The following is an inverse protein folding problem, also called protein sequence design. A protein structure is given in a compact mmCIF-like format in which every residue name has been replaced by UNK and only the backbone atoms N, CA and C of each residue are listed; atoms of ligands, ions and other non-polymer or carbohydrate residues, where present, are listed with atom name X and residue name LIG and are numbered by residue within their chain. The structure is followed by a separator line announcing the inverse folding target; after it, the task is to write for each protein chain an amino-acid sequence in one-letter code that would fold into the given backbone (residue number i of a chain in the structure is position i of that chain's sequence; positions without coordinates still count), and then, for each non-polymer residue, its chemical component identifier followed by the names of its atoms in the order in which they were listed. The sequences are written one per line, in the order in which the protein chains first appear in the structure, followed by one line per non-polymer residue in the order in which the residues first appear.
data_IF_028468337119
#
_entry.id   IF_028468337119
#
_cell.length_a   1.000
_cell.length_b   1.000
_cell.length_c   1.000
_cell.angle_alpha   90.00
_cell.angle_beta   90.00
_cell.angle_gamma   90.00
#
_symmetry.space_group_name_H-M   'P 1'
#
loop_
_entity.id
_entity.type
_entity.pdbx_description
1 polymer ?
#
# COMPACT_ATOMS: atom_id res chain seq x y z
N UNK A 1 -2.84 -19.66 35.00
CA UNK A 1 -3.88 -19.81 33.99
C UNK A 1 -3.17 -19.78 32.71
N UNK A 2 -3.78 -20.78 31.87
CA UNK A 2 -3.32 -20.92 30.27
C UNK A 2 -4.32 -19.97 29.47
N UNK A 3 -4.36 -18.91 29.13
CA UNK A 3 -5.47 -18.44 28.38
C UNK A 3 -5.37 -18.89 26.89
N UNK A 4 -6.18 -19.29 26.13
CA UNK A 4 -7.05 -19.88 25.17
C UNK A 4 -7.62 -18.73 24.11
N UNK A 5 -6.59 -18.30 23.41
CA UNK A 5 -7.93 -17.43 22.31
C UNK A 5 -7.68 -18.50 20.99
N UNK A 6 -9.11 -18.36 20.41
CA UNK A 6 -9.53 -18.69 19.40
C UNK A 6 -9.66 -17.37 18.47
N UNK A 7 -9.28 -17.56 16.90
CA UNK A 7 -9.74 -16.55 16.51
C UNK A 7 -10.62 -16.94 15.44
N UNK A 8 -11.71 -16.15 15.44
CA UNK A 8 -12.95 -17.39 14.68
C UNK A 8 -12.72 -17.04 13.23
N UNK A 9 -12.38 -16.22 12.72
CA UNK A 9 -12.19 -15.69 11.42
C UNK A 9 -10.78 -17.09 10.66
N UNK A 10 -9.75 -17.48 11.50
CA UNK A 10 -8.86 -18.33 11.10
C UNK A 10 -9.59 -19.89 11.38
N UNK A 11 -10.49 -20.07 12.40
CA UNK A 11 -11.25 -21.04 12.55
C UNK A 11 -12.10 -21.65 11.20
N UNK A 12 -12.29 -20.32 10.94
CA UNK A 12 -13.50 -20.54 9.71
C UNK A 12 -12.95 -21.13 8.60
N UNK A 13 -11.76 -20.38 8.15
CA UNK A 13 -10.81 -21.06 7.26
C UNK A 13 -10.61 -22.20 7.66
N UNK A 14 -9.87 -22.67 8.34
CA UNK A 14 -9.57 -23.78 8.90
C UNK A 14 -10.64 -24.99 8.52
N UNK A 15 -11.75 -24.79 8.88
CA UNK A 15 -12.84 -25.69 8.53
C UNK A 15 -13.31 -26.15 7.16
N UNK A 16 -12.97 -24.72 6.20
CA UNK A 16 -13.14 -24.82 4.66
C UNK A 16 -12.32 -25.47 4.18
N UNK A 17 -10.90 -25.98 4.49
CA UNK A 17 -9.59 -26.51 4.12
C UNK A 17 -10.08 -27.57 4.93
N UNK A 18 -10.32 -28.17 5.86
CA UNK A 18 -10.67 -29.87 6.04
C UNK A 18 -11.88 -29.90 5.37
N UNK A 19 -12.61 -29.40 5.10
CA UNK A 19 -14.37 -29.54 4.12
C UNK A 19 -13.64 -29.65 2.95
N UNK A 20 -12.75 -28.90 2.36
CA UNK A 20 -12.15 -29.51 0.95
C UNK A 20 -10.98 -30.74 0.59
N UNK A 21 -10.92 -31.31 1.95
CA UNK A 21 -9.51 -32.44 2.09
C UNK A 21 -10.32 -33.61 2.09
N UNK A 22 -11.40 -33.58 2.63
CA UNK A 22 -12.83 -34.46 2.66
C UNK A 22 -13.26 -34.69 1.48
N UNK A 23 -13.54 -33.61 0.86
CA UNK A 23 -13.99 -33.56 -1.08
C UNK A 23 -12.71 -34.56 -1.62
N UNK A 24 -11.77 -33.86 -1.72
CA UNK A 24 -10.54 -34.74 -2.66
C UNK A 24 -10.34 -36.11 -2.45
N UNK A 25 -10.29 -36.48 -1.07
CA UNK A 25 -10.36 -37.90 -0.53
C UNK A 25 -11.14 -38.94 -1.05
N UNK A 26 -12.28 -38.39 -1.15
CA UNK A 26 -14.09 -38.86 -1.58
C UNK A 26 -13.43 -38.97 -3.31
N UNK A 27 -13.84 -37.99 -3.77
CA UNK A 27 -13.12 -37.41 -5.12
C UNK A 27 -11.98 -38.83 -6.19
N UNK A 28 -11.12 -38.78 -5.27
CA UNK A 28 -9.71 -39.74 -5.43
C UNK A 28 -10.35 -40.89 -5.21
N UNK A 29 -10.95 -41.43 -3.88
CA UNK A 29 -11.37 -42.70 -3.96
C UNK A 29 -12.60 -43.73 -5.05
N UNK A 30 -13.60 -42.50 -5.32
CA UNK A 30 -14.32 -42.75 -6.27
C UNK A 30 -14.03 -43.22 -7.81
N UNK A 31 -12.55 -41.90 -8.06
CA UNK A 31 -11.91 -42.04 -9.60
C UNK A 31 -11.00 -43.60 -9.23
N UNK A 32 -11.08 -44.22 -8.37
CA UNK A 32 -9.90 -45.28 -8.07
C UNK A 32 -11.00 -46.51 -8.47
N UNK A 33 -12.34 -46.53 -7.75
CA UNK A 33 -13.04 -47.67 -7.81
C UNK A 33 -13.43 -48.41 -9.12
N UNK A 34 -13.77 -48.20 -10.53
CA UNK A 34 -13.91 -49.00 -10.97
C UNK A 34 -12.76 -50.29 -11.69
N UNK A 35 -11.69 -49.04 -11.60
CA UNK A 35 -10.08 -49.87 -11.83
C UNK A 35 -9.73 -50.69 -10.52
N UNK A 36 -10.22 -50.80 -10.11
CA UNK A 36 -9.87 -51.83 -8.89
C UNK A 36 -10.80 -52.62 -8.39
N UNK A 37 -12.16 -52.83 -8.29
CA UNK A 37 -12.93 -53.20 -8.45
C UNK A 37 -13.01 -54.13 -10.00
N UNK A 38 -12.43 -53.89 -10.96
CA UNK A 38 -12.89 -54.46 -12.18
C UNK A 38 -11.25 -54.96 -12.93
N UNK A 39 -10.69 -55.20 -11.52
CA UNK A 39 -9.53 -56.50 -11.72
C UNK A 39 -9.73 -57.61 -13.26
N UNK A 40 -8.73 -57.98 -14.15
CA UNK A 40 -9.39 -58.95 -14.66
C UNK A 40 -7.81 -59.81 -14.98
N UNK A 41 -8.39 -61.22 -13.98
CA UNK A 41 -7.30 -62.63 -14.32
C UNK A 41 -6.17 -62.18 -15.48
N UNK A 42 -4.95 -62.21 -14.87
CA UNK A 42 -3.74 -62.35 -16.24
C UNK A 42 -3.61 -63.64 -16.68
N UNK A 43 -4.07 -64.51 -16.47
CA UNK A 43 -4.35 -65.83 -17.31
C UNK A 43 -5.64 -66.17 -17.27
N UNK A 44 -5.74 -67.33 -17.78
CA UNK A 44 -7.01 -68.18 -17.87
C UNK A 44 -6.70 -69.50 -16.40
N UNK A 45 -5.67 -69.62 -15.80
CA UNK A 45 -5.60 -70.11 -14.43
C UNK A 45 -6.04 -69.92 -13.03
N UNK A 46 -6.46 -70.88 -12.55
CA UNK A 46 -7.05 -70.56 -11.43
C UNK A 46 -6.63 -69.76 -9.68
N UNK A 47 -5.26 -69.47 -10.47
CA UNK A 47 -4.86 -68.95 -9.70
C UNK A 47 -4.45 -67.15 -9.57
N UNK A 48 -4.10 -66.88 -11.43
CA UNK A 48 -4.76 -65.78 -11.96
C UNK A 48 -6.19 -65.25 -11.59
N UNK A 49 -6.97 -65.89 -11.51
CA UNK A 49 -8.56 -65.85 -10.97
C UNK A 49 -8.66 -65.49 -9.65
N UNK A 50 -7.87 -66.58 -8.68
CA UNK A 50 -8.25 -66.21 -7.46
C UNK A 50 -7.17 -64.61 -6.58
N UNK A 51 -6.32 -64.26 -7.63
CA UNK A 51 -5.40 -63.26 -7.12
C UNK A 51 -6.76 -61.83 -7.43
N UNK A 52 -7.25 -61.93 -8.64
CA UNK A 52 -8.10 -61.00 -9.22
C UNK A 52 -9.38 -60.80 -8.24
N UNK A 53 -9.68 -62.14 -8.17
CA UNK A 53 -11.12 -61.99 -6.51
C UNK A 53 -10.34 -61.46 -5.05
N UNK A 54 -9.46 -61.49 -5.17
CA UNK A 54 -8.73 -61.05 -3.70
C UNK A 54 -8.90 -59.54 -4.06
N UNK A 55 -7.88 -59.19 -4.71
CA UNK A 55 -7.84 -57.66 -5.30
C UNK A 55 -9.24 -57.16 -5.45
N UNK A 56 -10.16 -57.15 -5.95
CA UNK A 56 -11.75 -57.39 -5.88
C UNK A 56 -12.60 -56.81 -4.51
N UNK A 57 -12.29 -57.93 -3.74
CA UNK A 57 -12.83 -58.20 -2.14
C UNK A 57 -12.08 -57.24 -1.37
N UNK A 58 -11.09 -56.94 -1.55
CA UNK A 58 -10.43 -55.84 -1.06
C UNK A 58 -10.73 -54.27 -1.40
N UNK A 59 -10.79 -54.10 -2.70
CA UNK A 59 -11.37 -52.69 -2.92
C UNK A 59 -12.49 -52.96 -2.79
N UNK A 60 -13.28 -53.40 -2.62
CA UNK A 60 -14.98 -53.37 -2.19
C UNK A 60 -15.01 -53.00 -0.69
N UNK A 61 -13.94 -53.72 0.62
CA UNK A 61 -13.61 -53.42 1.79
C UNK A 61 -13.08 -51.73 2.07
N UNK A 62 -12.35 -51.51 1.14
CA UNK A 62 -11.46 -50.62 1.40
C UNK A 62 -12.53 -48.94 0.41
N UNK A 63 -13.92 -49.06 -0.34
CA UNK A 63 -14.46 -48.51 -0.75
C UNK A 63 -15.70 -48.45 0.10
N UNK A 64 -16.41 -49.48 1.38
CA UNK A 64 -16.72 -49.59 2.42
C UNK A 64 -16.66 -48.88 3.72
N UNK A 65 -15.15 -49.06 3.62
CA UNK A 65 -14.40 -48.09 4.55
C UNK A 65 -14.26 -46.31 4.33
N UNK A 66 -13.82 -45.81 3.29
CA UNK A 66 -13.94 -44.91 2.84
C UNK A 66 -15.45 -44.30 2.91
N UNK A 67 -16.14 -45.01 2.38
CA UNK A 67 -17.68 -44.20 3.09
C UNK A 67 -18.03 -44.30 4.28
N UNK A 68 -17.41 -44.90 5.25
CA UNK A 68 -17.56 -44.62 6.80
C UNK A 68 -16.80 -43.26 7.15
N UNK A 69 -15.69 -43.44 6.54
CA UNK A 69 -14.37 -42.55 6.71
C UNK A 69 -15.09 -40.61 6.05
N UNK A 70 -15.93 -40.77 5.57
CA UNK A 70 -16.58 -39.99 4.92
C UNK A 70 -17.76 -39.32 5.57
N UNK A 71 -18.76 -40.25 6.16
CA UNK A 71 -19.54 -39.77 7.45
C UNK A 71 -18.86 -39.43 7.93
N UNK A 72 -17.99 -40.16 8.73
CA UNK A 72 -17.41 -39.00 10.13
C UNK A 72 -16.59 -37.90 9.92
N UNK A 73 -15.99 -37.61 9.10
CA UNK A 73 -15.27 -36.38 7.90
C UNK A 73 -16.51 -35.72 8.37
N UNK A 74 -17.48 -35.50 7.57
CA UNK A 74 -18.61 -34.67 7.71
C UNK A 74 -19.45 -34.71 9.06
N UNK A 75 -19.72 -35.16 9.96
CA UNK A 75 -19.86 -35.40 11.06
C UNK A 75 -18.46 -34.23 11.55
N UNK A 76 -17.48 -34.41 12.05
CA UNK A 76 -16.35 -33.43 12.34
C UNK A 76 -16.51 -32.34 12.09
N UNK A 77 -16.04 -32.16 10.49
CA UNK A 77 -16.86 -30.58 10.17
C UNK A 77 -17.90 -30.14 10.47
N UNK A 78 -18.67 -30.64 10.76
CA UNK A 78 -20.46 -29.70 11.45
C UNK A 78 -20.31 -29.82 12.53
N UNK A 79 -19.39 -30.27 13.33
CA UNK A 79 -19.01 -30.25 14.68
C UNK A 79 -18.26 -29.41 15.37
N UNK A 80 -17.26 -29.08 14.35
CA UNK A 80 -15.95 -28.05 14.22
C UNK A 80 -16.82 -26.39 13.91
N UNK A 81 -17.79 -26.58 12.77
CA UNK A 81 -18.45 -25.36 12.34
C UNK A 81 -19.22 -24.42 13.62
N UNK A 82 -20.00 -25.61 14.32
CA UNK A 82 -20.57 -25.69 15.18
C UNK A 82 -20.28 -24.88 16.48
N UNK A 83 -19.18 -25.78 17.03
CA UNK A 83 -17.92 -24.86 17.47
C UNK A 83 -17.42 -23.53 17.58
N UNK A 84 -17.10 -23.17 16.45
CA UNK A 84 -17.11 -22.14 15.62
C UNK A 84 -17.67 -21.27 15.78
N UNK A 85 -18.97 -21.20 15.56
CA UNK A 85 -20.47 -20.18 16.16
C UNK A 85 -20.53 -20.10 17.41
N UNK A 86 -20.20 -21.04 18.16
CA UNK A 86 -20.12 -20.95 19.58
C UNK A 86 -18.93 -19.74 20.14
N UNK A 87 -18.06 -20.16 19.63
CA UNK A 87 -17.17 -19.34 19.98
C UNK A 87 -17.53 -17.70 19.49
N UNK A 88 -17.68 -17.55 18.39
CA UNK A 88 -17.77 -16.14 17.78
C UNK A 88 -19.32 -15.64 18.34
N UNK A 89 -20.15 -16.58 18.83
CA UNK A 89 -21.52 -16.10 20.07
C UNK A 89 -21.37 -15.62 21.18
N UNK A 90 -19.92 -16.30 21.81
CA UNK A 90 -19.51 -15.89 23.07
C UNK A 90 -18.81 -14.41 23.21
N UNK A 91 -17.89 -14.33 22.22
CA UNK A 91 -16.92 -12.97 21.91
C UNK A 91 -18.46 -11.90 21.86
N UNK A 92 -19.45 -12.09 21.07
CA UNK A 92 -20.72 -11.05 21.03
C UNK A 92 -20.99 -10.84 21.98
N UNK A 93 -21.60 -12.11 22.51
CA UNK A 93 -22.34 -11.75 24.04
C UNK A 93 -21.73 -11.26 25.29
N UNK A 94 -19.71 -11.46 24.65
CA UNK A 94 -19.52 -10.25 26.02
C UNK A 94 -18.98 -9.00 25.68
N UNK A 95 -19.34 -8.66 24.53
CA UNK A 95 -19.23 -7.16 24.09
C UNK A 95 -20.06 -6.47 23.94
N UNK A 96 -21.93 -7.07 24.24
CA UNK A 96 -22.93 -6.32 23.71
C UNK A 96 -23.13 -5.29 25.14
N UNK A 97 -23.04 -6.04 26.26
CA UNK A 97 -23.41 -5.36 27.62
C UNK A 97 -22.29 -3.92 27.57
N UNK A 98 -21.19 -3.98 27.07
CA UNK A 98 -20.29 -2.70 27.25
C UNK A 98 -20.89 -1.94 26.09
N UNK A 99 -21.18 -2.53 25.03
CA UNK A 99 -21.94 -1.04 23.76
C UNK A 99 -23.07 -0.61 24.63
N UNK A 100 -23.94 -1.38 25.41
CA UNK A 100 -25.40 -0.69 25.87
C UNK A 100 -24.98 0.55 26.68
N UNK A 101 -23.59 -0.08 27.70
CA UNK A 101 -23.55 0.88 28.91
C UNK A 101 -22.92 1.95 28.21
N UNK A 102 -21.98 1.89 27.18
CA UNK A 102 -21.38 2.99 26.42
C UNK A 102 -22.39 4.03 26.04
N UNK A 103 -23.23 3.58 25.48
CA UNK A 103 -24.62 4.09 24.62
C UNK A 103 -25.26 4.91 25.94
N UNK A 104 -25.75 4.40 27.30
CA UNK A 104 -26.45 5.03 28.13
C UNK A 104 -25.04 5.96 28.90
N UNK A 105 -24.09 5.85 28.64
CA UNK A 105 -22.96 6.72 29.09
C UNK A 105 -22.88 7.89 28.42
N UNK A 106 -23.18 7.93 27.24
CA UNK A 106 -23.10 8.94 25.90
C UNK A 106 -24.44 9.87 25.71
N UNK A 107 -25.80 8.86 26.12
CA UNK A 107 -26.87 9.63 25.93
C UNK A 107 -27.17 10.85 26.32
N UNK A 108 -26.82 11.38 27.22
CA UNK A 108 -26.76 12.51 27.72
C UNK A 108 -26.43 13.59 26.93
N UNK A 109 -25.04 13.69 26.71
CA UNK A 109 -24.13 14.11 26.05
C UNK A 109 -24.66 14.19 24.82
N UNK A 110 -24.94 13.33 24.19
CA UNK A 110 -25.43 13.31 22.39
C UNK A 110 -26.63 14.16 22.92
N UNK A 111 -27.65 13.83 23.32
CA UNK A 111 -28.67 14.60 23.35
C UNK A 111 -28.44 16.39 23.71
N UNK A 112 -27.81 16.34 24.53
CA UNK A 112 -27.37 18.03 25.13
C UNK A 112 -26.55 18.88 24.34
N UNK A 113 -25.24 17.70 23.53
CA UNK A 113 -24.66 18.59 23.19
C UNK A 113 -24.30 18.24 21.62
N UNK A 114 -24.55 16.75 21.05
CA UNK A 114 -24.25 16.41 19.73
C UNK A 114 -23.07 15.75 19.52
N UNK A 115 -22.72 15.41 20.74
CA UNK A 115 -21.27 14.84 21.02
C UNK A 115 -21.08 13.72 22.27
N UNK A 116 -20.73 12.93 21.86
CA UNK A 116 -20.27 11.92 22.98
C UNK A 116 -19.62 12.21 23.99
N UNK A 117 -20.16 11.53 25.36
CA UNK A 117 -19.05 12.14 26.51
C UNK A 117 -17.53 11.54 26.14
N UNK A 118 -17.65 9.73 25.69
CA UNK A 118 -16.71 9.20 25.88
C UNK A 118 -16.59 8.32 24.09
N UNK A 119 -15.89 8.37 23.74
CA UNK A 119 -15.28 7.31 22.24
C UNK A 119 -14.48 8.31 21.14
N UNK A 120 -14.23 7.37 20.32
CA UNK A 120 -13.55 8.24 19.10
C UNK A 120 -14.14 8.78 18.48
N UNK A 121 -13.49 9.89 17.55
CA UNK A 121 -14.74 10.24 16.50
C UNK A 121 -14.74 9.45 14.96
N UNK A 122 -15.75 9.60 14.53
CA UNK A 122 -16.15 8.94 13.18
C UNK A 122 -15.08 9.05 11.98
N UNK A 123 -13.93 7.93 11.39
CA UNK A 123 -13.38 8.59 10.25
C UNK A 123 -14.11 9.29 9.02
N UNK A 124 -13.80 10.30 8.43
CA UNK A 124 -14.46 10.87 7.20
C UNK A 124 -14.40 10.23 6.15
N UNK A 125 -15.56 9.92 6.06
CA UNK A 125 -16.05 9.11 4.78
C UNK A 125 -15.61 10.13 3.58
N UNK A 126 -15.65 9.49 2.26
CA UNK A 126 -15.68 10.12 1.31
C UNK A 126 -17.04 10.36 0.34
N UNK A 127 -17.43 11.27 -0.01
CA UNK A 127 -18.24 11.95 -0.82
C UNK A 127 -18.22 12.55 -1.97
N UNK A 128 -18.82 11.89 -2.93
CA UNK A 128 -18.31 12.20 -4.40
C UNK A 128 -16.87 12.50 -4.64
N UNK A 129 -16.04 11.50 -4.09
CA UNK A 129 -14.74 11.25 -4.17
C UNK A 129 -13.87 12.47 -3.92
N UNK A 130 -14.44 13.21 -2.68
CA UNK A 130 -14.17 14.50 -1.72
C UNK A 130 -13.95 13.79 -0.47
N UNK A 131 -12.68 14.01 0.00
CA UNK A 131 -12.67 13.67 1.84
C UNK A 131 -13.16 14.18 2.82
N UNK A 132 -14.17 13.65 3.33
CA UNK A 132 -14.93 14.54 4.61
C UNK A 132 -13.79 14.95 6.02
N UNK A 133 -14.12 15.32 6.78
CA UNK A 133 -13.91 15.66 7.85
C UNK A 133 -14.33 14.84 8.57
N UNK A 134 -12.79 14.46 9.66
CA UNK A 134 -13.41 13.34 10.43
C UNK A 134 -13.69 14.24 11.56
N UNK A 135 -14.85 13.04 12.32
CA UNK A 135 -15.64 13.75 13.86
C UNK A 135 -14.71 14.24 14.80
N UNK A 136 -15.19 14.91 15.40
CA UNK A 136 -14.86 14.70 17.08
C UNK A 136 -14.82 13.95 17.97
N UNK A 137 -13.77 13.35 18.72
CA UNK A 137 -13.54 12.72 19.78
C UNK A 137 -14.78 13.15 20.68
N UNK A 138 -15.04 11.77 21.97
CA UNK A 138 -15.57 12.39 22.98
C UNK A 138 -15.03 13.52 23.82
N UNK A 139 -16.46 14.09 24.38
CA UNK A 139 -15.89 15.45 25.24
C UNK A 139 -14.98 15.29 26.34
N UNK A 140 -15.01 14.11 27.11
CA UNK A 140 -13.77 13.68 28.10
C UNK A 140 -12.55 12.80 27.39
N UNK A 141 -12.98 11.48 26.78
CA UNK A 141 -11.85 10.81 26.12
C UNK A 141 -12.45 10.23 24.66
N UNK A 142 -11.81 10.51 23.93
CA UNK A 142 -11.40 10.16 22.86
C UNK A 142 -10.68 10.82 21.67
N UNK A 143 -9.96 9.92 20.51
CA UNK A 143 -9.28 10.45 19.84
C UNK A 143 -9.81 11.08 18.49
N UNK A 144 -9.98 11.83 18.09
CA UNK A 144 -10.48 12.62 16.93
C UNK A 144 -10.38 11.67 16.05
N UNK A 145 -11.35 12.14 14.96
CA UNK A 145 -11.35 10.62 13.68
C UNK A 145 -10.71 11.12 12.70
N UNK A 146 -9.56 10.32 11.91
CA UNK A 146 -8.81 10.45 10.97
C UNK A 146 -9.57 11.72 9.72
N UNK A 147 -9.74 12.36 8.86
CA UNK A 147 -9.92 13.19 7.83
C UNK A 147 -10.06 11.70 6.24
N UNK A 148 -10.78 11.96 5.32
CA UNK A 148 -10.88 11.15 4.56
C UNK A 148 -10.14 11.45 3.71
N UNK A 149 -9.64 10.62 2.67
CA UNK A 149 -8.90 11.01 1.49
C UNK A 149 -9.80 11.34 0.44
N UNK A 150 -9.00 12.38 -0.29
CA UNK A 150 -9.62 13.08 -1.41
C UNK A 150 -9.31 12.16 -2.70
N UNK A 151 -10.44 11.75 -3.50
CA UNK A 151 -9.67 10.90 -4.95
C UNK A 151 -9.90 12.01 -6.55
N UNK A 152 -10.88 12.73 -6.33
CA UNK A 152 -11.29 13.74 -6.74
C UNK A 152 -9.84 15.25 -7.14
N UNK A 153 -9.42 14.93 -8.89
CA UNK A 153 -8.60 15.87 -9.06
C UNK A 153 -8.52 17.30 -8.35
N UNK A 154 -7.32 17.77 -7.47
CA UNK A 154 -7.26 18.63 -7.55
C UNK A 154 -8.27 19.40 -5.73
N UNK A 155 -8.48 18.29 -5.60
CA UNK A 155 -9.56 18.16 -4.23
C UNK A 155 -8.88 18.33 -2.80
N UNK A 156 -9.29 19.35 -2.16
CA UNK A 156 -8.71 18.62 -0.51
C UNK A 156 -8.57 17.85 0.06
N UNK A 157 -7.84 17.32 1.16
CA UNK A 157 -8.16 16.04 1.63
C UNK A 157 -8.70 17.09 2.88
N UNK A 158 -9.72 15.58 3.48
CA UNK A 158 -10.45 15.93 4.49
C UNK A 158 -9.90 16.51 5.69
N UNK A 159 -9.74 17.45 6.92
CA UNK A 159 -9.37 17.60 7.82
C UNK A 159 -9.39 16.44 9.13
N UNK A 160 -8.36 15.83 10.29
CA UNK A 160 -8.82 15.24 11.29
C UNK A 160 -9.40 15.84 12.17
N UNK A 161 -10.36 15.16 12.95
CA UNK A 161 -10.87 15.76 14.10
C UNK A 161 -9.96 15.87 15.34
N UNK A 162 -10.63 16.80 15.92
CA UNK A 162 -10.27 17.25 17.25
C UNK A 162 -10.62 16.39 18.53
N UNK A 163 -10.01 15.94 19.26
CA UNK A 163 -9.94 15.49 20.10
C UNK A 163 -10.68 16.24 21.53
N UNK A 164 -11.56 15.17 22.87
CA UNK A 164 -12.00 16.27 24.23
C UNK A 164 -11.00 16.61 24.64
N UNK A 165 -11.15 16.34 26.00
CA UNK A 165 -10.31 16.94 27.50
C UNK A 165 -9.28 15.64 27.34
N UNK A 166 -9.19 14.61 27.06
CA UNK A 166 -8.40 13.63 27.27
C UNK A 166 -8.32 12.59 25.58
N UNK A 167 -7.08 12.77 24.61
CA UNK A 167 -7.35 11.75 23.58
C UNK A 167 -6.08 12.49 22.49
N UNK A 168 -6.02 11.95 21.31
CA UNK A 168 -5.04 12.31 19.82
C UNK A 168 -6.13 13.06 19.06
N UNK A 169 -5.33 13.97 18.44
CA UNK A 169 -6.07 14.30 17.03
C UNK A 169 -6.20 13.56 16.27
N UNK A 170 -7.31 14.04 15.17
CA UNK A 170 -7.49 12.49 14.03
C UNK A 170 -6.17 13.17 12.98
N UNK A 171 -5.64 12.15 12.21
CA UNK A 171 -4.79 12.58 11.13
C UNK A 171 -5.64 13.42 10.36
N UNK A 172 -4.69 14.18 8.75
CA UNK A 172 -5.70 14.63 8.22
C UNK A 172 -5.20 13.36 7.12
N UNK A 173 -6.71 13.84 6.02
CA UNK A 173 -6.54 13.02 5.04
C UNK A 173 -5.50 13.62 3.55
N UNK A 174 -5.63 12.77 2.71
CA UNK A 174 -4.55 13.12 1.61
C UNK A 174 -5.17 14.00 0.43
N UNK A 175 -4.25 14.69 -0.29
CA UNK A 175 -5.21 15.69 -1.02
C UNK A 175 -5.26 14.90 -2.32
N UNK A 176 -6.17 15.06 -3.11
CA UNK A 176 -6.35 14.66 -4.36
C UNK A 176 -5.57 15.08 -5.89
N UNK A 177 -5.39 14.01 -6.67
CA UNK A 177 -4.20 14.10 -7.89
C UNK A 177 -4.41 14.84 -8.57
N UNK A 178 -3.21 15.51 -9.02
CA UNK A 178 -3.22 16.81 -10.29
C UNK A 178 -3.91 16.39 -11.38
N UNK A 179 -4.64 16.94 -11.60
CA UNK A 179 -4.60 16.99 -13.70
C UNK A 179 -3.77 17.62 -14.71
N UNK A 180 -3.85 17.54 -15.92
CA UNK A 180 -2.96 18.37 -16.80
C UNK A 180 -3.77 19.76 -16.71
N UNK A 181 -4.52 20.10 -15.64
CA UNK A 181 -5.31 21.75 -15.79
C UNK A 181 -5.27 21.96 -14.40
N UNK A 182 -5.12 21.36 -13.46
CA UNK A 182 -5.28 21.34 -12.26
C UNK A 182 -4.28 20.54 -11.01
N UNK A 183 -3.48 21.45 -10.43
CA UNK A 183 -2.45 21.03 -9.16
C UNK A 183 -2.95 19.98 -8.22
N UNK A 184 -2.40 19.28 -7.58
CA UNK A 184 -2.58 18.09 -6.75
C UNK A 184 -3.24 18.86 -5.76
N UNK A 185 -4.40 18.50 -5.09
CA UNK A 185 -4.87 18.84 -3.94
C UNK A 185 -4.36 18.69 -2.35
N UNK A 186 -4.41 20.30 -1.81
CA UNK A 186 -3.94 20.10 -0.61
C UNK A 186 -4.08 18.68 0.07
N UNK A 187 -2.60 18.49 1.24
CA UNK A 187 -3.54 17.59 2.51
C UNK A 187 -4.00 17.94 3.19
N UNK A 188 -5.34 17.34 3.82
CA UNK A 188 -6.39 18.07 5.38
C UNK A 188 -5.23 18.20 6.48
N UNK A 189 -5.45 19.11 7.29
CA UNK A 189 -4.95 19.31 8.04
C UNK A 189 -5.32 18.30 9.24
N UNK A 190 -4.54 18.19 10.43
CA UNK A 190 -4.03 17.07 11.43
C UNK A 190 -5.18 17.86 12.52
N UNK A 191 -6.14 17.05 13.08
CA UNK A 191 -6.92 17.63 14.45
C UNK A 191 -6.30 17.83 15.43
N UNK A 192 -6.66 18.77 16.49
CA UNK A 192 -6.16 18.97 17.76
C UNK A 192 -5.69 17.87 18.49
N UNK A 193 -5.18 17.21 19.35
CA UNK A 193 -5.00 17.01 20.47
C UNK A 193 -5.85 17.23 21.98
N UNK A 194 -5.92 16.54 23.34
CA UNK A 194 -7.03 17.01 23.69
C UNK A 194 -6.07 18.01 24.69
N UNK A 195 -7.04 18.48 25.61
CA UNK A 195 -7.10 19.98 26.00
C UNK A 195 -6.02 19.49 27.33
N UNK A 196 -6.24 18.24 28.04
CA UNK A 196 -5.52 18.00 29.32
C UNK A 196 -4.17 17.16 28.53
N UNK A 197 -4.27 16.12 27.98
CA UNK A 197 -3.29 14.99 27.64
C UNK A 197 -3.90 14.59 25.87
N UNK A 198 -2.71 14.82 25.32
CA UNK A 198 -2.93 14.42 23.85
C UNK A 198 -1.92 14.90 22.76
N UNK A 199 -1.78 14.37 21.96
CA UNK A 199 -0.81 15.08 21.06
C UNK A 199 -1.72 15.29 19.79
N UNK A 200 -1.49 16.25 19.14
CA UNK A 200 -2.05 16.40 17.71
C UNK A 200 -1.71 15.80 16.69
N UNK A 201 -3.00 15.95 15.67
CA UNK A 201 -3.18 14.63 14.88
C UNK A 201 -1.70 15.10 13.44
N UNK A 202 -1.35 13.85 12.78
CA UNK A 202 -0.60 14.15 11.77
C UNK A 202 -0.98 15.52 10.83
N UNK A 203 -0.63 16.22 9.37
CA UNK A 203 -1.28 16.33 8.63
C UNK A 203 -0.91 15.94 7.32
N UNK A 204 -2.01 15.88 6.22
CA UNK A 204 -2.56 14.49 5.40
C UNK A 204 -1.67 14.99 4.34
N UNK A 205 -0.84 14.04 3.57
CA UNK A 205 -0.25 14.20 2.23
C UNK A 205 -0.88 15.23 0.96
N UNK A 206 -0.09 15.89 0.48
CA UNK A 206 -0.55 16.48 -0.95
C UNK A 206 -1.12 15.59 -1.94
N UNK A 207 -1.64 15.99 -2.68
CA UNK A 207 -2.07 15.25 -3.84
C UNK A 207 -0.65 15.20 -5.32
N UNK A 208 -0.72 13.92 -5.30
CA UNK A 208 0.24 13.90 -6.50
C UNK A 208 0.14 14.68 -7.63
N UNK A 209 1.11 15.27 -8.05
CA UNK A 209 1.43 15.78 -9.44
C UNK A 209 1.30 15.03 -10.46
N UNK A 210 1.33 15.81 -11.53
CA UNK A 210 1.33 15.02 -13.07
C UNK A 210 2.10 16.29 -14.15
N UNK A 211 2.89 15.60 -15.22
CA UNK A 211 3.72 15.93 -16.07
C UNK A 211 3.40 18.13 -16.44
N UNK A 212 2.23 18.16 -16.52
CA UNK A 212 2.09 19.73 -16.45
C UNK A 212 1.68 20.04 -15.45
N UNK A 213 1.50 19.46 -14.08
CA UNK A 213 1.07 20.41 -13.12
C UNK A 213 1.32 19.69 -11.80
N UNK A 214 2.04 20.80 -10.99
CA UNK A 214 2.70 20.46 -9.79
C UNK A 214 1.95 19.71 -8.82
N UNK A 215 2.70 18.75 -7.52
CA UNK A 215 1.20 17.60 -6.31
C UNK A 215 1.44 19.04 -5.56
N UNK A 216 0.34 18.59 -4.72
CA UNK A 216 -0.58 19.03 -3.65
C UNK A 216 0.35 19.74 -2.93
N UNK A 217 0.30 20.91 -1.20
CA UNK A 217 0.89 21.28 -0.64
C UNK A 217 0.14 20.19 0.55
N UNK A 218 1.49 19.60 1.46
CA UNK A 218 0.97 18.76 2.73
C UNK A 218 0.06 19.92 3.42
N UNK A 219 -0.49 18.81 3.91
CA UNK A 219 -1.51 19.31 5.55
C UNK A 219 -0.52 20.02 6.27
N UNK A 220 -0.96 20.72 7.50
CA UNK A 220 -0.55 21.18 8.71
C UNK A 220 -0.47 20.57 9.57
N UNK A 221 0.18 19.96 10.71
CA UNK A 221 -0.42 19.12 11.51
C UNK A 221 -0.87 19.75 12.59
N UNK A 222 -1.71 19.26 13.60
CA UNK A 222 -2.46 19.26 14.55
C UNK A 222 -1.71 19.75 16.18
N UNK A 223 -2.30 21.14 16.56
CA UNK A 223 -1.73 21.24 17.84
C UNK A 223 -2.19 20.60 18.93
N UNK A 224 -1.32 20.54 20.43
CA UNK A 224 -1.44 19.60 21.11
C UNK A 224 -2.09 20.71 22.25
N UNK A 225 -2.61 19.98 23.71
CA UNK A 225 -2.95 20.71 24.48
C UNK A 225 -2.19 20.88 25.52
N UNK A 226 -2.17 20.80 26.65
CA UNK A 226 -1.46 20.90 27.97
C UNK A 226 -0.19 20.34 28.28
N UNK A 227 -0.48 18.52 27.80
CA UNK A 227 0.28 17.55 28.13
C UNK A 227 0.40 16.92 26.44
N UNK A 228 1.63 17.32 25.34
CA UNK A 228 1.27 15.91 24.42
C UNK A 228 2.21 16.74 23.69
N UNK A 229 2.74 16.64 21.94
CA UNK A 229 3.23 17.26 21.02
C UNK A 229 2.44 17.43 19.97
N UNK A 230 2.47 18.67 19.38
CA UNK A 230 2.23 18.82 18.12
C UNK A 230 2.22 17.96 17.05
N UNK A 231 1.16 17.44 16.55
CA UNK A 231 1.46 16.78 15.42
C UNK A 231 2.06 17.00 14.23
N UNK A 232 3.22 16.50 13.64
CA UNK A 232 3.43 16.57 12.20
C UNK A 232 3.15 17.19 11.19
N UNK A 233 4.03 17.96 10.43
CA UNK A 233 2.71 18.80 8.98
C UNK A 233 2.95 17.25 7.68
N UNK A 234 2.10 17.43 6.83
CA UNK A 234 2.09 16.40 6.00
C UNK A 234 2.93 16.68 4.84
N UNK A 235 3.83 15.63 4.00
CA UNK A 235 4.13 15.81 3.21
C UNK A 235 3.46 16.76 2.00
N UNK A 236 4.39 16.88 1.42
CA UNK A 236 4.08 17.52 -0.42
C UNK A 236 4.10 16.64 -1.29
N UNK A 237 2.79 16.68 -2.33
CA UNK A 237 2.53 15.80 -3.35
C UNK A 237 4.14 16.08 -4.51
N UNK A 238 4.24 14.58 -4.28
CA UNK A 238 5.61 14.69 -5.54
C UNK A 238 4.97 15.27 -6.68
N UNK A 239 6.14 16.01 -7.65
CA UNK A 239 6.56 16.26 -9.15
C UNK A 239 6.41 15.02 -10.03
N UNK A 240 5.82 15.35 -11.18
CA UNK A 240 6.18 14.23 -12.25
C UNK A 240 7.63 14.07 -12.61
N UNK A 241 8.08 13.39 -12.90
CA UNK A 241 9.29 13.03 -13.60
C UNK A 241 9.40 14.10 -14.81
N UNK A 242 10.42 14.92 -15.19
CA UNK A 242 9.84 15.92 -16.54
C UNK A 242 10.31 15.29 -17.99
N UNK A 243 9.48 15.44 -18.41
CA UNK A 243 9.80 14.74 -19.71
C UNK A 243 11.27 14.84 -20.63
N UNK A 244 11.73 14.46 -21.18
CA UNK A 244 12.68 14.27 -22.13
C UNK A 244 12.54 15.58 -23.49
N UNK A 245 13.47 16.62 -23.18
CA UNK A 245 13.39 17.37 -23.88
C UNK A 245 13.54 17.22 -25.94
N UNK A 246 12.26 17.27 -26.18
CA UNK A 246 12.17 16.70 -27.68
C UNK A 246 12.29 18.13 -28.70
N UNK A 247 12.76 18.33 -29.24
CA UNK A 247 12.86 19.78 -30.28
C UNK A 247 12.23 18.98 -31.64
N UNK A 248 10.82 20.05 -32.00
CA UNK A 248 10.12 19.87 -33.09
C UNK A 248 11.29 19.36 -34.96
N UNK A 249 10.39 18.46 -35.31
CA UNK A 249 11.46 18.59 -37.14
C UNK A 249 12.37 17.93 -36.75
N UNK A 250 12.99 16.98 -37.21
CA UNK A 250 13.92 15.96 -37.64
C UNK A 250 14.43 16.96 -39.01
N UNK A 251 15.21 17.73 -39.14
CA UNK A 251 15.65 18.64 -40.92
C UNK A 251 16.47 16.93 -40.90
N UNK A 252 16.06 16.51 -41.85
CA UNK A 252 16.73 15.21 -41.96
C UNK A 252 18.43 15.15 -42.66
N UNK A 253 19.34 14.89 -41.82
CA UNK A 253 20.53 14.81 -41.58
C UNK A 253 21.54 14.08 -40.90
N UNK A 254 22.47 13.18 -41.15
CA UNK A 254 23.23 12.93 -40.04
C UNK A 254 24.10 13.52 -39.14
N UNK A 255 23.64 14.09 -37.88
CA UNK A 255 24.71 15.04 -36.89
C UNK A 255 26.02 13.88 -36.72
N UNK A 256 26.82 14.90 -36.17
CA UNK A 256 28.10 14.26 -35.83
C UNK A 256 27.78 14.36 -33.78
N UNK A 257 28.08 13.28 -33.25
CA UNK A 257 27.61 13.95 -31.47
C UNK A 257 28.80 14.32 -30.97
N UNK A 258 29.11 15.20 -30.04
CA UNK A 258 30.00 15.44 -29.39
C UNK A 258 29.93 14.63 -27.95
N UNK A 259 31.32 14.19 -27.21
CA UNK A 259 31.27 13.21 -26.29
C UNK A 259 30.53 13.62 -25.04
N UNK A 260 29.90 12.53 -24.47
CA UNK A 260 29.15 12.19 -23.67
C UNK A 260 29.76 12.30 -22.09
N UNK A 261 29.37 12.76 -20.94
CA UNK A 261 29.98 13.06 -19.82
C UNK A 261 29.67 11.88 -19.14
N UNK A 262 30.78 11.40 -18.39
CA UNK A 262 31.19 10.18 -18.00
C UNK A 262 30.22 10.24 -16.59
N UNK A 263 29.22 8.94 -16.37
CA UNK A 263 28.63 8.63 -14.88
C UNK A 263 29.51 8.84 -13.81
N UNK A 264 29.00 9.85 -12.95
CA UNK A 264 29.17 9.46 -11.83
C UNK A 264 29.21 8.29 -10.42
N UNK A 265 30.23 7.90 -9.55
CA UNK A 265 30.02 6.82 -8.73
C UNK A 265 29.65 6.72 -7.52
N UNK A 266 29.39 5.62 -6.24
CA UNK A 266 29.04 6.14 -4.96
C UNK A 266 28.57 7.81 -4.45
N UNK A 267 27.80 8.16 -5.14
CA UNK A 267 27.04 9.80 -4.84
C UNK A 267 27.89 10.65 -5.42
N UNK A 268 28.88 10.39 -6.32
CA UNK A 268 29.39 11.60 -7.04
C UNK A 268 28.81 12.18 -8.16
N UNK A 269 28.78 13.56 -8.75
CA UNK A 269 27.77 13.72 -9.71
C UNK A 269 28.82 13.24 -11.07
N UNK A 270 27.27 13.19 -12.20
CA UNK A 270 27.80 12.89 -13.26
C UNK A 270 28.66 14.09 -13.87
N UNK A 271 29.36 14.02 -15.02
CA UNK A 271 29.72 14.98 -15.80
C UNK A 271 28.94 15.38 -16.88
N UNK A 272 29.37 17.23 -17.18
CA UNK A 272 28.77 17.33 -18.34
C UNK A 272 28.88 16.97 -19.82
N UNK A 273 28.40 16.96 -20.10
CA UNK A 273 28.24 16.63 -21.95
C UNK A 273 29.33 17.42 -22.85
N UNK A 274 30.04 17.26 -24.06
CA UNK A 274 30.86 18.15 -24.68
C UNK A 274 30.03 19.08 -25.19
N UNK A 275 30.28 20.09 -25.28
CA UNK A 275 29.88 21.14 -26.72
C UNK A 275 30.12 20.45 -28.38
N UNK A 276 28.81 21.13 -29.05
CA UNK A 276 29.50 20.93 -30.24
C UNK A 276 29.94 21.62 -30.75
N UNK A 277 31.05 21.51 -31.47
CA UNK A 277 32.51 22.61 -31.55
C UNK A 277 32.38 22.97 -33.44
N UNK A 278 31.79 21.40 -33.97
CA UNK A 278 31.63 21.43 -35.27
C UNK A 278 30.92 21.58 -36.15
N UNK A 279 30.41 21.83 -37.20
CA UNK A 279 29.15 22.67 -37.98
C UNK A 279 28.13 21.26 -37.99
N UNK A 280 27.10 21.51 -37.99
CA UNK A 280 26.12 20.37 -37.84
C UNK A 280 26.24 18.94 -36.38
N UNK A 281 27.22 19.53 -35.65
CA UNK A 281 27.40 18.35 -34.12
C UNK A 281 26.18 18.44 -33.11
N UNK A 282 26.10 17.64 -32.78
CA UNK A 282 24.74 17.24 -31.49
C UNK A 282 26.12 17.85 -30.12
N UNK A 283 25.48 18.18 -29.30
CA UNK A 283 25.39 18.35 -27.77
C UNK A 283 25.90 16.98 -26.98
N UNK A 284 26.81 16.65 -26.66
CA UNK A 284 26.84 15.36 -25.83
C UNK A 284 26.01 15.27 -24.68
N UNK A 285 25.40 14.18 -24.12
CA UNK A 285 24.42 14.15 -23.36
C UNK A 285 25.57 14.27 -21.84
N UNK A 286 24.76 14.51 -20.95
CA UNK A 286 25.36 14.82 -19.25
C UNK A 286 25.63 13.21 -18.78
N UNK A 287 26.38 13.09 -18.07
CA UNK A 287 26.66 11.62 -17.53
C UNK A 287 25.02 11.69 -16.11
N UNK A 288 25.29 10.54 -15.90
CA UNK A 288 24.10 10.02 -15.16
C UNK A 288 24.88 9.84 -13.49
N UNK A 289 24.06 10.64 -12.38
CA UNK A 289 24.80 10.67 -11.09
C UNK A 289 24.91 9.68 -10.45
N UNK A 290 25.97 9.42 -10.02
CA UNK A 290 26.59 8.01 -8.82
C UNK A 290 25.88 7.86 -7.75
N UNK A 291 25.11 6.41 -7.88
CA UNK A 291 24.20 6.09 -6.96
C UNK A 291 24.85 5.73 -5.31
N UNK A 292 24.16 5.92 -4.15
CA UNK A 292 24.71 5.74 -2.53
C UNK A 292 23.97 4.92 -1.96
N UNK A 293 24.39 3.90 -1.32
CA UNK A 293 24.05 2.89 -0.64
C UNK A 293 24.50 2.78 1.00
N UNK A 294 24.11 3.11 1.79
CA UNK A 294 24.75 2.75 3.37
C UNK A 294 23.69 1.84 3.88
N UNK A 295 24.53 1.06 4.91
CA UNK A 295 23.77 0.02 5.87
C UNK A 295 23.79 0.35 6.67
N UNK A 296 24.80 1.34 7.35
CA UNK A 296 24.84 1.41 8.83
C UNK A 296 25.00 3.24 9.36
N UNK A 297 24.56 4.02 8.20
CA UNK A 297 24.64 5.51 8.73
C UNK A 297 23.14 6.08 8.85
N UNK A 298 23.56 6.69 10.49
CA UNK A 298 22.66 7.60 11.10
C UNK A 298 22.49 8.75 10.16
N UNK A 299 23.04 9.38 9.44
CA UNK A 299 23.19 10.73 8.50
C UNK A 299 22.62 10.49 7.20
N UNK A 300 22.16 11.83 6.72
CA UNK A 300 21.39 11.58 5.60
C UNK A 300 22.60 11.37 4.19
N UNK A 301 22.56 10.22 3.95
CA UNK A 301 22.83 10.03 2.35
C UNK A 301 22.43 10.65 0.91
N UNK A 302 22.80 11.24 0.10
CA UNK A 302 22.85 12.45 -0.84
C UNK A 302 23.75 11.21 -2.16
N UNK A 303 22.50 10.67 -3.28
CA UNK A 303 23.14 10.71 -4.38
C UNK A 303 23.39 11.62 -5.11
N UNK A 304 24.50 11.26 -5.65
CA UNK A 304 25.26 12.31 -7.05
C UNK A 304 23.96 12.61 -8.25
N UNK A 305 23.89 14.51 -8.31
CA UNK A 305 23.17 14.85 -9.43
C UNK A 305 23.67 14.44 -10.94
N UNK A 306 22.82 14.35 -11.46
CA UNK A 306 23.14 14.25 -12.79
C UNK A 306 23.86 15.53 -13.86
N UNK A 307 24.70 14.77 -14.72
CA UNK A 307 24.99 15.64 -15.49
C UNK A 307 24.70 16.87 -16.39
N UNK A 308 24.89 17.83 -16.85
CA UNK A 308 24.29 18.69 -17.87
C UNK A 308 24.56 18.07 -19.14
N UNK A 309 23.70 18.13 -19.75
CA UNK A 309 23.89 18.30 -21.95
C UNK A 309 24.79 19.07 -21.93
N UNK A 310 25.75 18.61 -23.04
CA UNK A 310 26.45 20.17 -23.78
C UNK A 310 25.89 20.82 -24.93
N UNK A 311 25.55 22.10 -24.53
CA UNK A 311 25.47 22.90 -26.22
C UNK A 311 25.68 22.49 -27.57
N UNK A 312 24.88 23.12 -28.41
CA UNK A 312 25.60 22.40 -29.70
C UNK A 312 25.91 23.94 -30.75
N UNK A 313 26.37 23.61 -31.85
CA UNK A 313 26.20 24.51 -32.93
C UNK A 313 24.94 24.54 -33.64
N UNK A 314 24.64 26.25 -34.38
CA UNK A 314 23.45 26.71 -34.67
C UNK A 314 22.66 25.45 -35.51
N UNK A 315 21.40 25.33 -35.49
CA UNK A 315 20.43 24.39 -36.16
C UNK A 315 20.38 23.16 -35.40
N UNK A 316 21.45 22.87 -34.80
CA UNK A 316 21.53 21.10 -33.99
C UNK A 316 20.79 21.01 -32.64
N UNK A 317 20.53 19.84 -32.10
CA UNK A 317 20.01 19.90 -30.71
C UNK A 317 21.11 19.81 -30.18
N UNK A 318 21.06 20.33 -28.93
CA UNK A 318 21.51 20.35 -27.70
C UNK A 318 22.12 18.88 -27.41
N UNK A 319 22.66 18.39 -25.80
CA UNK A 319 22.76 16.90 -25.62
C UNK A 319 21.69 17.06 -24.55
N UNK A 320 21.41 16.29 -23.95
CA UNK A 320 20.46 15.83 -22.85
C UNK A 320 21.00 15.79 -21.71
N UNK A 321 20.51 16.36 -20.14
CA UNK A 321 21.02 16.15 -19.45
C UNK A 321 21.13 14.91 -18.99
N UNK A 322 21.81 14.37 -17.63
CA UNK A 322 21.79 13.22 -17.15
C UNK A 322 20.68 12.82 -16.05
N UNK A 323 20.45 11.65 -15.87
CA UNK A 323 20.21 11.20 -14.66
C UNK A 323 20.37 11.35 -13.33
N UNK A 324 19.65 11.58 -12.47
CA UNK A 324 20.05 11.89 -10.90
C UNK A 324 20.50 10.38 -10.30
N UNK A 325 21.27 10.39 -9.76
CA UNK A 325 21.60 8.99 -8.83
C UNK A 325 20.39 8.17 -7.75
N UNK A 326 20.53 7.83 -7.59
CA UNK A 326 19.69 6.66 -6.41
C UNK A 326 19.79 6.93 -4.89
N UNK A 327 19.39 7.07 -4.19
CA UNK A 327 20.28 7.22 -2.47
C UNK A 327 19.33 5.56 -1.73
N UNK A 328 20.05 4.66 -0.86
CA UNK A 328 19.44 4.19 -0.40
C UNK A 328 20.05 3.94 1.26
N UNK A 329 19.58 4.52 2.37
CA UNK A 329 19.59 3.92 3.54
C UNK A 329 18.88 3.37 4.35
N UNK A 330 19.73 2.42 5.24
CA UNK A 330 18.81 1.70 5.59
C UNK A 330 18.29 2.22 7.12
N UNK A 331 18.99 2.58 8.19
CA UNK A 331 18.85 3.26 9.21
C UNK A 331 18.80 4.83 9.27
N UNK A 332 18.93 5.27 8.41
CA UNK A 332 18.85 6.90 7.77
C UNK A 332 18.26 7.39 7.25
N UNK A 333 17.64 8.69 6.75
CA UNK A 333 17.22 9.36 5.36
C UNK A 333 18.25 9.20 4.27
N UNK A 334 17.76 8.95 3.51
CA UNK A 334 17.96 9.08 1.58
C UNK A 334 17.88 10.00 0.79
N UNK A 335 18.25 10.75 0.42
CA UNK A 335 17.58 11.64 -0.92
C UNK A 335 18.33 11.12 -1.95
N UNK A 336 17.85 11.47 -3.02
CA UNK A 336 18.21 11.24 -4.76
C UNK A 336 18.84 12.20 -4.93
N UNK A 337 19.75 12.11 -6.43
CA UNK A 337 20.31 13.10 -7.07
C UNK A 337 19.45 14.01 -8.00
N UNK A 338 19.65 15.08 -8.05
CA UNK A 338 18.59 15.74 -9.54
C UNK A 338 19.13 15.43 -10.51
N UNK A 339 18.44 15.38 -11.69
CA UNK A 339 18.27 15.55 -13.08
C UNK A 339 19.30 16.71 -13.59
N UNK A 340 20.44 16.01 -14.27
CA UNK A 340 20.85 17.49 -15.22
C UNK A 340 19.96 18.21 -16.02
N UNK A 341 20.58 19.03 -15.96
CA UNK A 341 19.85 20.23 -17.52
C UNK A 341 20.12 19.88 -18.79
N UNK A 342 19.18 19.80 -19.45
CA UNK A 342 19.50 20.14 -21.13
C UNK A 342 20.84 21.16 -21.92
N UNK A 343 21.47 20.71 -22.50
CA UNK A 343 22.17 21.67 -23.20
C UNK A 343 21.28 22.83 -24.51
N UNK A 344 21.79 23.82 -24.48
CA UNK A 344 21.25 24.84 -25.29
C UNK A 344 20.97 24.32 -26.78
N UNK A 345 20.16 24.34 -27.40
CA UNK A 345 20.11 23.97 -28.59
C UNK A 345 20.80 25.64 -29.84
N UNK A 346 21.52 25.66 -30.89
CA UNK A 346 21.81 26.69 -31.71
C UNK A 346 20.87 27.12 -31.93
N UNK A 347 20.94 28.86 -32.10
CA UNK A 347 19.95 29.49 -32.54
C UNK A 347 19.71 29.46 -34.42
N UNK A 348 18.86 29.10 -34.91
CA UNK A 348 18.72 28.61 -36.21
C UNK A 348 18.34 30.01 -36.70
#
# INVERSE_FOLDING_TARGET
MSYMAVVPEILADAVADVAGIGAAVRAASAAASSSTTGLLAAGADEVSAALAALFGTHAQGYQAASAQVATFHQQFVRALTAAATSYAGAEAASASPLQELLNAINAPTELLLKRPLIGDGAPGGVVNGIGQAGGAGGLLFGNGGAGGSTTVAGGMGGAGGAAGLFGNGGTGGQGGPATATLIGGAGGSGGAGGMIFGAGGAGGPGGIGTLSAAGGTGGIGGNAGLFGTGGTGGMGGQGATGTTGTNPDQLPGPYLHAHDGANGTNGSDGKPGDAGVGPNQQGGTGGAGGNRTAQNSLGTITAGAGGNGGDSSPGVPGGTGGDGGTAANALGPAQGGHGGTGGMGGVG
#
